data_IF_785039405191
#
_entry.id   IF_785039405191
#
_cell.length_a   1.000
_cell.length_b   1.000
_cell.length_c   1.000
_cell.angle_alpha   90.00
_cell.angle_beta   90.00
_cell.angle_gamma   90.00
#
_symmetry.space_group_name_H-M   'P 1'
#
loop_
_entity.id
_entity.type
_entity.pdbx_description
1 polymer ?
#
# COMPACT_ATOMS: atom_id res chain seq x y z
N UNK A 1 -4.04 -11.02 12.97
CA UNK A 1 -2.74 -10.71 13.70
C UNK A 1 -2.09 -9.27 13.72
N UNK A 2 -1.70 -9.02 12.39
CA UNK A 2 -0.83 -7.57 12.09
C UNK A 2 -1.97 -6.55 12.08
N UNK A 3 -3.25 -6.68 11.19
CA UNK A 3 -4.22 -6.02 11.30
C UNK A 3 -4.88 -5.48 13.17
N UNK A 4 -5.19 -6.45 13.61
CA UNK A 4 -5.25 -6.03 15.31
C UNK A 4 -4.23 -5.16 15.98
N UNK A 5 -2.64 -5.61 15.33
CA UNK A 5 -1.72 -4.40 16.25
C UNK A 5 -1.74 -3.39 15.50
N UNK A 6 -2.83 -2.65 14.69
CA UNK A 6 -3.00 -1.17 14.02
C UNK A 6 -1.94 -1.02 12.98
N UNK A 7 -1.79 -1.99 12.09
CA UNK A 7 -0.98 -1.95 11.09
C UNK A 7 -1.92 -2.39 9.58
N UNK A 8 -1.78 -1.51 8.97
CA UNK A 8 -1.58 -1.38 7.56
C UNK A 8 -0.85 -1.91 6.45
N UNK A 9 -1.04 -2.82 5.25
CA UNK A 9 -0.08 -3.37 4.57
C UNK A 9 -0.19 -3.47 3.50
N UNK A 10 0.53 -2.49 2.09
CA UNK A 10 0.22 -2.70 0.70
C UNK A 10 1.60 -3.59 0.09
N UNK A 11 1.15 -5.13 0.35
CA UNK A 11 2.50 -6.13 0.01
C UNK A 11 3.11 -5.46 -1.91
N UNK A 12 3.93 -6.53 -1.45
CA UNK A 12 5.45 -6.08 -2.63
C UNK A 12 4.21 -7.19 -4.12
N UNK A 13 3.87 -8.04 -4.20
CA UNK A 13 2.89 -8.83 -4.70
C UNK A 13 1.68 -8.81 -4.51
N UNK A 14 0.96 -7.77 -5.42
CA UNK A 14 -0.63 -7.28 -4.78
C UNK A 14 -1.39 -8.86 -5.34
N UNK A 15 -1.33 -9.41 -6.09
CA UNK A 15 -1.75 -10.47 -6.96
C UNK A 15 -1.83 -11.61 -6.13
N UNK A 16 -0.81 -11.89 -5.67
CA UNK A 16 -0.56 -13.42 -4.53
C UNK A 16 -0.91 -12.87 -3.19
N UNK A 17 -0.92 -11.60 -2.82
CA UNK A 17 -0.91 -11.26 -1.80
C UNK A 17 -2.06 -9.92 -1.08
N UNK A 18 -1.83 -9.63 -2.05
CA UNK A 18 -2.91 -7.82 -1.84
C UNK A 18 -4.57 -8.39 -2.04
N UNK A 19 -4.54 -9.29 -2.85
CA UNK A 19 -6.29 -9.52 -3.50
C UNK A 19 -6.33 -11.03 -3.61
N UNK A 20 -7.57 -11.26 -3.78
CA UNK A 20 -8.36 -12.32 -3.70
C UNK A 20 -8.77 -12.28 -5.43
N UNK A 21 -8.22 -12.66 -6.23
CA UNK A 21 -8.86 -11.97 -7.82
C UNK A 21 -9.81 -12.70 -8.06
N UNK A 22 -10.21 -14.21 -7.87
CA UNK A 22 -11.38 -14.52 -8.03
C UNK A 22 -12.79 -14.20 -7.29
N UNK A 23 -12.19 -13.31 -6.66
CA UNK A 23 -13.77 -12.21 -5.61
C UNK A 23 -13.96 -10.87 -6.53
N UNK A 24 -15.31 -10.91 -6.14
CA UNK A 24 -15.16 -9.49 -6.28
C UNK A 24 -15.00 -8.33 -5.81
N UNK A 25 -14.71 -7.14 -6.41
CA UNK A 25 -14.19 -6.12 -5.82
C UNK A 25 -14.50 -5.79 -4.74
N UNK A 26 -15.90 -5.41 -4.52
CA UNK A 26 -16.93 -5.27 -3.44
C UNK A 26 -16.30 -6.54 -2.19
N UNK A 27 -16.32 -7.42 -2.31
CA UNK A 27 -15.50 -8.35 -1.50
C UNK A 27 -14.10 -8.45 -0.85
N UNK A 28 -13.36 -7.69 -2.42
CA UNK A 28 -11.83 -7.78 -1.56
C UNK A 28 -11.68 -6.44 -0.94
N UNK A 29 -13.19 -5.17 -0.95
CA UNK A 29 -12.77 -3.77 0.25
C UNK A 29 -13.02 -4.14 1.09
N UNK A 30 -13.54 -5.21 1.86
CA UNK A 30 -14.56 -5.75 2.78
C UNK A 30 -13.34 -6.63 3.51
N UNK A 31 -12.96 -7.54 2.71
CA UNK A 31 -11.83 -8.54 3.50
C UNK A 31 -11.41 -8.15 5.00
N UNK A 32 -11.34 -7.31 5.16
CA UNK A 32 -10.71 -6.90 6.43
C UNK A 32 -12.36 -6.80 7.71
N UNK A 33 -12.99 -6.11 6.91
CA UNK A 33 -14.09 -5.39 7.87
C UNK A 33 -15.57 -6.77 7.81
N UNK A 34 -15.24 -7.64 7.26
CA UNK A 34 -16.75 -8.81 6.50
C UNK A 34 -17.39 -9.35 7.92
N UNK A 35 -16.54 -9.52 9.03
CA UNK A 35 -17.69 -9.54 10.81
C UNK A 35 -17.94 -8.41 11.29
N UNK A 36 -17.86 -7.17 10.93
CA UNK A 36 -17.98 -6.07 11.46
C UNK A 36 -19.57 -5.52 10.80
N UNK A 37 -20.06 -4.83 12.01
CA UNK A 37 -21.21 -4.44 11.69
C UNK A 37 -20.97 -3.09 10.89
N UNK A 38 -21.88 -2.69 9.67
CA UNK A 38 -23.22 -2.98 9.00
C UNK A 38 -22.92 -4.33 8.52
N UNK A 39 -21.78 -4.58 7.77
CA UNK A 39 -21.68 -5.67 7.06
C UNK A 39 -22.10 -7.11 6.98
N UNK A 40 -22.19 -7.45 8.62
CA UNK A 40 -22.25 -8.42 9.04
C UNK A 40 -23.23 -8.91 10.59
N UNK A 41 -24.51 -9.63 10.74
CA UNK A 41 -25.05 -9.96 11.84
C UNK A 41 -25.30 -11.54 11.74
N UNK A 42 -24.83 -12.26 13.41
CA UNK A 42 -25.38 -13.41 13.42
C UNK A 42 -24.81 -14.34 12.08
N UNK A 43 -23.35 -14.11 11.35
CA UNK A 43 -23.15 -14.97 10.20
C UNK A 43 -24.19 -14.52 9.06
N UNK A 44 -24.88 -13.49 9.06
CA UNK A 44 -25.43 -13.86 7.55
C UNK A 44 -24.94 -12.19 7.54
N UNK A 45 -24.62 -11.86 5.77
CA UNK A 45 -23.91 -10.94 5.24
C UNK A 45 -25.16 -9.95 4.41
N UNK A 46 -25.08 -8.46 5.16
CA UNK A 46 -25.79 -7.38 4.08
C UNK A 46 -25.22 -7.08 3.05
N UNK A 47 -25.32 -7.66 1.86
CA UNK A 47 -25.03 -7.25 0.80
C UNK A 47 -25.26 -6.22 0.26
N UNK A 48 -26.46 -5.70 0.93
CA UNK A 48 -26.79 -4.15 0.56
C UNK A 48 -25.58 -3.33 1.15
N UNK A 49 -25.56 -3.15 2.37
CA UNK A 49 -24.21 -2.66 3.05
C UNK A 49 -23.10 -2.29 2.43
N UNK A 50 -22.74 -3.71 2.19
CA UNK A 50 -21.65 -4.04 1.15
C UNK A 50 -21.13 -3.46 0.40
N UNK A 51 -22.27 -3.36 -0.62
CA UNK A 51 -22.42 -2.85 -2.15
C UNK A 51 -22.07 -1.58 -1.97
N UNK A 52 -23.04 -0.59 -1.15
CA UNK A 52 -22.68 0.83 -0.79
C UNK A 52 -21.68 1.19 -0.64
N UNK A 53 -21.05 0.54 0.46
CA UNK A 53 -19.71 0.91 0.79
C UNK A 53 -18.66 0.49 -0.15
N UNK A 54 -18.69 -0.26 -0.70
CA UNK A 54 -17.62 -0.73 -2.20
C UNK A 54 -18.19 0.56 -3.55
N UNK A 55 -19.09 0.98 -3.35
CA UNK A 55 -19.81 1.45 -4.61
C UNK A 55 -18.69 3.16 -3.88
N UNK A 56 -19.37 3.80 -2.69
CA UNK A 56 -18.10 4.88 -2.10
C UNK A 56 -16.90 4.89 -1.98
N UNK A 57 -15.98 3.91 -1.73
CA UNK A 57 -14.92 3.57 -2.18
C UNK A 57 -14.37 3.56 -3.56
N UNK A 58 -15.39 2.77 -4.70
CA UNK A 58 -15.02 3.09 -6.09
C UNK A 58 -14.53 4.52 -6.17
N UNK A 59 -16.12 5.40 -5.56
CA UNK A 59 -15.76 6.36 -6.55
C UNK A 59 -14.48 7.70 -5.75
N UNK A 60 -14.39 7.29 -4.26
CA UNK A 60 -13.47 7.85 -3.74
C UNK A 60 -11.98 7.71 -3.96
N UNK A 61 -11.87 6.96 -4.40
CA UNK A 61 -10.37 6.12 -5.10
C UNK A 61 -10.40 6.22 -6.11
N UNK A 62 -11.21 6.50 -7.24
CA UNK A 62 -11.33 6.47 -8.83
C UNK A 62 -10.59 4.98 -9.08
N UNK A 63 -11.67 4.00 -8.71
CA UNK A 63 -11.03 2.61 -9.36
C UNK A 63 -12.01 2.71 -10.32
N UNK A 64 -11.50 2.20 -11.37
CA UNK A 64 -11.94 2.28 -12.74
C UNK A 64 -12.04 0.73 -13.50
N UNK A 65 -13.05 -0.06 -14.38
CA UNK A 65 -14.45 1.15 -14.46
C UNK A 65 -15.23 1.30 -13.31
N UNK A 66 -15.60 2.16 -13.23
CA UNK A 66 -17.21 2.64 -13.13
C UNK A 66 -18.17 1.51 -12.32
N UNK A 67 -18.62 0.90 -11.15
CA UNK A 67 -20.16 0.10 -11.46
C UNK A 67 -18.61 -1.80 -11.74
N UNK A 68 -17.94 -1.21 -11.26
CA UNK A 68 -17.08 -2.66 -11.12
C UNK A 68 -16.98 -3.54 -9.91
N UNK A 69 -18.13 -2.89 -8.80
CA UNK A 69 -18.62 -3.84 -7.73
C UNK A 69 -18.73 -5.09 -7.25
N UNK A 70 -19.12 -5.11 -8.67
CA UNK A 70 -19.34 -7.02 -8.68
C UNK A 70 -17.99 -7.72 -9.29
N UNK A 71 -17.26 -6.82 -10.89
CA UNK A 71 -16.25 -7.61 -11.40
C UNK A 71 -15.31 -8.22 -10.38
N UNK A 72 -14.87 -9.25 -10.74
CA UNK A 72 -13.75 -10.25 -10.44
C UNK A 72 -12.26 -9.01 -9.96
N UNK A 73 -11.82 -8.59 -9.14
CA UNK A 73 -10.90 -8.20 -9.06
C UNK A 73 -9.48 -8.46 -9.86
N UNK A 74 -9.13 -9.86 -10.39
CA UNK A 74 -8.26 -9.73 -11.49
C UNK A 74 -8.63 -9.75 -12.93
N UNK A 75 -9.74 -8.95 -13.16
CA UNK A 75 -10.04 -8.15 -14.51
C UNK A 75 -9.80 -7.22 -13.98
N UNK A 76 -9.37 -6.08 -13.34
CA UNK A 76 -9.38 -5.24 -13.41
C UNK A 76 -7.56 -4.53 -14.04
N UNK A 77 -6.83 -3.53 -14.52
CA UNK A 77 -5.74 -3.04 -14.79
C UNK A 77 -5.04 -3.28 -13.42
N UNK A 78 -3.77 -3.22 -13.64
CA UNK A 78 -2.98 -3.48 -12.15
C UNK A 78 -2.49 -2.16 -11.06
N UNK A 79 -3.00 -0.63 -12.04
CA UNK A 79 -3.20 0.13 -11.26
C UNK A 79 -4.85 0.00 -10.61
N UNK A 80 -5.60 -0.29 -10.97
CA UNK A 80 -7.01 -0.70 -10.25
C UNK A 80 -6.75 -1.19 -9.51
N UNK A 81 -6.11 -2.25 -9.17
CA UNK A 81 -6.14 -3.44 -8.66
C UNK A 81 -5.23 -2.90 -7.20
N UNK A 82 -4.21 -2.22 -7.27
CA UNK A 82 -3.57 -1.08 -6.05
C UNK A 82 -4.38 -0.54 -5.40
N UNK A 83 -5.42 0.64 -6.24
CA UNK A 83 -6.19 1.45 -5.65
C UNK A 83 -7.01 0.64 -4.94
N UNK A 84 -7.19 -0.61 -5.36
CA UNK A 84 -8.72 -1.24 -4.34
C UNK A 84 -7.88 -2.05 -2.92
N UNK A 85 -6.17 -2.29 -3.16
CA UNK A 85 -6.00 -2.44 -2.05
C UNK A 85 -5.34 -1.10 -1.00
N UNK A 86 -5.38 0.10 -1.44
CA UNK A 86 -5.14 1.50 -1.22
C UNK A 86 -6.44 1.72 -0.42
N UNK A 87 -7.58 1.55 -1.12
CA UNK A 87 -8.93 2.09 -0.99
C UNK A 87 -9.29 1.04 0.38
N UNK A 88 -9.01 -0.03 0.51
CA UNK A 88 -9.24 -1.24 1.84
C UNK A 88 -8.27 -0.65 2.76
N UNK A 89 -7.19 -0.46 2.71
CA UNK A 89 -6.32 -0.54 3.97
C UNK A 89 -6.50 1.00 4.58
N UNK A 90 -6.83 2.28 3.72
CA UNK A 90 -7.01 3.44 4.27
C UNK A 90 -8.85 3.62 4.93
N UNK A 91 -8.99 2.62 4.87
CA UNK A 91 -10.63 2.49 5.67
C UNK A 91 -10.40 2.30 7.20
N UNK A 92 -9.97 1.37 6.99
CA UNK A 92 -9.23 0.87 8.60
C UNK A 92 -8.42 1.79 9.89
N UNK A 93 -7.84 3.02 9.23
CA UNK A 93 -7.29 4.13 9.91
C UNK A 93 -6.53 3.61 11.07
N UNK A 94 -5.52 3.12 10.32
CA UNK A 94 -4.33 2.03 10.99
C UNK A 94 -3.33 3.39 11.20
N UNK A 95 -2.51 3.34 12.84
CA UNK A 95 -1.47 3.99 12.87
C UNK A 95 -0.01 3.95 12.40
N UNK A 96 0.47 2.70 11.73
CA UNK A 96 1.56 2.16 10.62
C UNK A 96 0.48 1.92 9.35
N UNK A 97 1.57 2.08 8.44
CA UNK A 97 1.43 1.98 6.95
C UNK A 97 3.14 1.48 6.78
N UNK A 98 2.92 -0.05 6.33
CA UNK A 98 3.57 -0.95 5.63
C UNK A 98 3.59 -0.88 4.23
N UNK A 99 4.58 0.06 3.72
CA UNK A 99 4.43 0.04 1.85
C UNK A 99 5.33 -1.01 1.19
N UNK A 100 5.44 -2.00 0.55
CA UNK A 100 6.25 -2.59 -0.12
C UNK A 100 6.57 -2.98 -1.39
N UNK A 101 7.64 -2.01 -2.23
CA UNK A 101 7.15 -2.41 -3.71
C UNK A 101 5.89 -1.62 -3.89
N UNK A 102 5.58 -0.54 -3.62
CA UNK A 102 3.98 -0.12 -3.83
C UNK A 102 3.69 0.57 -5.07
N UNK A 103 4.95 0.39 -5.61
CA UNK A 103 4.40 1.40 -7.30
C UNK A 103 4.85 0.22 -8.39
N UNK A 104 5.48 -0.85 -8.13
CA UNK A 104 6.08 -2.13 -9.06
C UNK A 104 4.63 -2.43 -10.28
N UNK A 105 5.13 -2.07 -11.52
CA UNK A 105 4.68 -2.70 -13.32
C UNK A 105 3.35 -1.52 -12.98
N UNK A 106 3.05 -0.43 -12.28
CA UNK A 106 2.34 0.76 -12.87
C UNK A 106 2.57 1.78 -13.30
N UNK A 107 2.13 2.22 -14.20
CA UNK A 107 1.98 3.17 -15.12
C UNK A 107 1.85 4.80 -14.22
N UNK A 108 2.95 5.45 -14.80
CA UNK A 108 2.75 7.03 -14.51
C UNK A 108 1.84 7.60 -13.21
N UNK A 109 0.70 7.79 -13.60
CA UNK A 109 -0.50 8.19 -13.27
C UNK A 109 -0.66 7.22 -11.93
N UNK A 110 -0.92 6.11 -12.05
CA UNK A 110 -0.86 5.48 -10.74
C UNK A 110 0.01 5.31 -9.58
N UNK A 111 1.65 5.80 -10.30
CA UNK A 111 2.62 5.96 -9.51
C UNK A 111 2.63 7.20 -8.68
N UNK A 112 1.78 7.90 -9.49
CA UNK A 112 1.67 9.79 -8.87
C UNK A 112 0.70 9.49 -7.74
N UNK A 113 -0.55 8.45 -7.90
CA UNK A 113 -1.50 8.38 -7.10
C UNK A 113 -1.31 7.72 -6.23
N UNK A 114 -0.30 6.87 -5.65
CA UNK A 114 0.55 5.85 -5.01
C UNK A 114 1.53 6.63 -3.75
N UNK A 115 1.94 7.57 -4.55
CA UNK A 115 3.12 8.76 -3.85
C UNK A 115 2.32 9.68 -2.73
N UNK A 116 0.97 9.87 -3.88
CA UNK A 116 0.05 11.33 -2.75
C UNK A 116 -0.25 10.48 -1.65
N UNK A 117 -0.73 9.51 -1.77
CA UNK A 117 -1.69 8.82 -0.98
C UNK A 117 -0.47 8.44 0.47
N UNK A 118 0.59 7.84 -0.11
CA UNK A 118 1.92 7.46 1.37
C UNK A 118 2.27 9.21 2.11
N UNK A 119 1.95 10.01 1.02
CA UNK A 119 2.57 11.48 1.77
C UNK A 119 1.15 11.78 2.48
N UNK A 120 -0.04 11.44 2.13
CA UNK A 120 -0.99 11.93 2.83
C UNK A 120 -1.29 11.41 4.08
N UNK A 121 -0.82 9.93 4.66
CA UNK A 121 -0.32 9.30 5.34
C UNK A 121 0.26 9.61 6.51
N UNK A 122 1.76 10.39 5.92
CA UNK A 122 2.34 10.71 6.71
C UNK A 122 1.91 12.25 7.38
N UNK A 123 1.20 12.49 6.74
CA UNK A 123 0.69 14.21 6.99
C UNK A 123 -0.36 14.26 8.20
N UNK A 124 -1.01 13.02 8.16
CA UNK A 124 -1.80 12.42 9.27
C UNK A 124 -1.48 12.16 10.65
N UNK A 125 0.08 12.66 10.45
CA UNK A 125 0.72 11.91 11.85
C UNK A 125 0.82 10.35 12.27
N UNK A 126 0.83 9.87 10.62
CA UNK A 126 0.83 8.16 10.80
C UNK A 126 2.52 7.91 10.72
N UNK A 127 2.85 6.69 11.22
CA UNK A 127 3.91 5.80 10.91
C UNK A 127 4.10 5.50 9.48
N UNK A 128 4.89 5.79 8.93
CA UNK A 128 4.96 4.64 7.60
C UNK A 128 6.46 4.51 6.97
N UNK A 129 6.58 2.48 7.13
CA UNK A 129 7.63 2.18 6.25
C UNK A 129 7.27 1.61 5.04
N UNK A 130 8.19 2.58 4.24
CA UNK A 130 8.27 2.31 2.47
C UNK A 130 9.89 1.67 2.42
N UNK A 131 9.07 0.61 1.67
CA UNK A 131 10.32 -0.61 1.05
C UNK A 131 10.17 -0.11 -0.13
N UNK A 132 11.31 -0.06 -0.51
CA UNK A 132 11.57 0.13 -2.19
C UNK A 132 12.87 -0.67 -3.17
N UNK A 133 13.25 -0.69 -4.31
CA UNK A 133 13.90 -1.25 -5.29
C UNK A 133 14.11 0.19 -5.96
N UNK A 134 13.17 1.12 -5.78
CA UNK A 134 13.46 2.86 -6.88
C UNK A 134 13.74 3.82 -6.21
N UNK A 135 14.79 4.14 -6.46
CA UNK A 135 15.80 5.32 -5.73
C UNK A 135 14.88 6.55 -6.00
N UNK A 136 14.36 6.58 -6.83
CA UNK A 136 13.43 8.09 -7.33
C UNK A 136 12.23 7.68 -6.02
N UNK A 137 11.80 6.82 -5.94
CA UNK A 137 10.74 6.80 -5.23
C UNK A 137 10.98 6.94 -3.36
N UNK A 138 11.83 6.05 -3.12
CA UNK A 138 12.53 6.57 -1.71
C UNK A 138 13.12 7.58 -1.26
N UNK A 139 14.33 8.53 -2.47
CA UNK A 139 14.51 9.93 -1.97
C UNK A 139 13.75 10.93 -2.18
N UNK A 140 12.35 10.62 -2.55
CA UNK A 140 11.20 11.62 -3.14
C UNK A 140 10.46 12.02 -1.64
N UNK A 141 10.19 10.62 -1.19
CA UNK A 141 8.95 10.34 -0.21
C UNK A 141 9.41 10.20 1.36
N UNK A 142 11.27 9.53 1.49
CA UNK A 142 11.01 9.36 2.10
C UNK A 142 12.59 10.39 3.54
N UNK A 143 11.79 11.02 4.98
CA UNK A 143 12.27 11.46 6.05
C UNK A 143 13.55 11.07 6.09
N UNK A 144 13.57 9.50 6.35
CA UNK A 144 15.17 8.92 6.84
C UNK A 144 15.22 7.73 5.61
N UNK A 145 16.38 7.59 5.23
CA UNK A 145 16.69 6.17 4.09
C UNK A 145 17.58 5.47 4.96
N UNK A 146 17.19 3.88 5.19
CA UNK A 146 18.07 3.04 5.42
C UNK A 146 18.18 1.97 4.48
N UNK A 147 19.69 1.43 4.20
CA UNK A 147 20.13 0.52 3.18
C UNK A 147 20.61 -0.70 3.94
N UNK A 148 19.59 -1.67 3.18
CA UNK A 148 19.62 -2.93 3.94
C UNK A 148 20.31 -3.83 3.13
N UNK A 149 21.73 -4.27 3.25
CA UNK A 149 22.56 -5.38 2.16
C UNK A 149 22.62 -6.77 3.04
N UNK A 150 22.44 -7.76 2.91
CA UNK A 150 22.90 -9.05 3.62
C UNK A 150 22.67 -8.96 4.79
N UNK A 151 21.43 -8.64 4.57
CA UNK A 151 20.43 -8.62 6.06
C UNK A 151 21.37 -7.41 7.25
N UNK A 152 22.06 -6.94 7.06
CA UNK A 152 22.17 -5.75 8.13
C UNK A 152 21.98 -4.24 7.39
N UNK A 153 21.74 -3.51 8.39
CA UNK A 153 21.88 -1.66 7.82
C UNK A 153 22.82 -0.95 7.53
N UNK A 154 23.06 -0.73 6.60
CA UNK A 154 24.60 -0.71 5.98
C UNK A 154 25.14 0.67 5.78
N UNK A 155 23.90 1.37 5.58
CA UNK A 155 23.66 2.56 5.84
C UNK A 155 22.71 3.35 6.51
N UNK A 156 22.80 4.77 6.90
CA UNK A 156 20.94 5.38 7.81
C UNK A 156 21.24 6.73 7.66
N UNK A 157 20.49 7.64 6.74
CA UNK A 157 20.80 9.12 6.92
C UNK A 157 19.64 9.72 6.51
N UNK A 158 19.88 10.68 7.12
CA UNK A 158 18.47 11.90 6.60
C UNK A 158 18.14 12.04 5.05
N UNK A 159 17.09 11.52 4.49
CA UNK A 159 17.18 11.89 2.99
C UNK A 159 17.49 12.73 2.63
N UNK A 160 17.06 13.63 2.82
CA UNK A 160 17.84 15.15 2.83
C UNK A 160 19.60 15.52 2.50
N UNK A 161 20.17 14.33 2.79
CA UNK A 161 21.56 14.29 3.06
C UNK A 161 21.95 13.24 2.34
N UNK A 162 21.37 12.68 1.67
CA UNK A 162 21.54 11.33 0.45
C UNK A 162 21.66 11.65 -0.40
N UNK A 163 22.45 10.86 -1.12
CA UNK A 163 22.44 11.14 -2.93
C UNK A 163 22.14 9.63 -3.53
N UNK A 164 21.56 9.51 -5.00
CA UNK A 164 21.69 8.57 -5.53
C UNK A 164 22.73 7.62 -5.41
N UNK A 165 23.90 8.32 -5.70
CA UNK A 165 25.78 7.67 -6.13
C UNK A 165 25.64 6.57 -4.93
N UNK A 166 25.50 7.13 -3.50
CA UNK A 166 25.72 6.68 -2.21
C UNK A 166 24.54 5.71 -2.08
N UNK A 167 23.89 6.00 -1.98
CA UNK A 167 22.47 4.52 -2.30
C UNK A 167 23.20 3.66 -3.10
N UNK A 168 23.15 3.89 -4.44
CA UNK A 168 23.47 2.68 -5.19
C UNK A 168 24.94 1.81 -4.78
N UNK A 169 25.63 2.62 -4.47
CA UNK A 169 27.25 2.46 -3.85
C UNK A 169 26.67 1.27 -2.56
N UNK A 170 26.41 1.37 -1.50
CA UNK A 170 25.87 0.95 -0.46
C UNK A 170 24.71 -0.34 -0.79
N UNK A 171 23.65 -0.15 -1.80
CA UNK A 171 22.73 -1.38 -2.06
C UNK A 171 23.91 -2.21 -3.21
N UNK A 172 24.91 -1.94 -3.36
CA UNK A 172 25.64 -2.85 -3.76
C UNK A 172 26.93 -3.42 -3.29
N UNK A 173 26.85 -3.51 -1.86
CA UNK A 173 27.84 -4.17 -1.29
C UNK A 173 29.13 -2.77 -1.36
N UNK A 174 29.16 -1.96 -1.40
CA UNK A 174 30.41 -1.03 -1.99
C UNK A 174 30.77 0.06 -1.28
N UNK A 175 30.48 0.12 0.31
CA UNK A 175 30.57 1.11 1.03
C UNK A 175 31.23 0.33 2.47
N UNK A 176 31.89 1.82 3.22
CA UNK A 176 32.28 1.22 4.73
C UNK A 176 31.29 1.51 5.60
N UNK A 177 31.04 0.53 6.51
CA UNK A 177 29.43 0.76 7.63
C UNK A 177 29.53 2.20 7.85
N UNK A 178 28.84 2.90 7.71
CA UNK A 178 28.80 4.22 8.30
C UNK A 178 27.21 3.66 8.63
N UNK A 179 26.73 3.43 10.15
CA UNK A 179 25.96 3.45 10.72
C UNK A 179 26.37 4.61 12.12
N UNK A 180 25.72 5.72 11.81
CA UNK A 180 25.62 6.84 13.13
C UNK A 180 24.24 6.57 14.05
#
# INVERSE_FOLDING_TARGET
YLYELGISSIPADRQKHGLVLDFSVEDNLLLQNISNRPYSFLGTLNRRAIHAHATELIEKFDVRPRGCETHPAGSLSGGNQQKVIIAREVTNDKDLLIAVNPTRGLDVGAIEYVHRYIVDQRNKGKAVLLVSFELDEIMSLSDRIDVIFEGKIVYSAPGKETNERQLGLMMAGGGEHHVG
#
